data_IF_916169475422
#
_entry.id   IF_916169475422
#
_cell.length_a   1.000
_cell.length_b   1.000
_cell.length_c   1.000
_cell.angle_alpha   90.00
_cell.angle_beta   90.00
_cell.angle_gamma   90.00
#
_symmetry.space_group_name_H-M   'P 1'
#
loop_
_entity.id
_entity.type
_entity.pdbx_description
1 polymer ?
#
# COMPACT_ATOMS: atom_id res chain seq x y z
N UNK A 1 3.81 -28.64 0.12
CA UNK A 1 3.14 -27.57 -0.81
C UNK A 1 4.54 -26.59 -0.65
N UNK A 2 5.24 -26.50 -2.21
CA UNK A 2 6.04 -25.57 -1.89
C UNK A 2 5.62 -24.19 -2.28
N UNK A 3 5.93 -22.92 -1.74
CA UNK A 3 5.48 -21.44 -1.86
C UNK A 3 6.66 -20.70 -2.34
N UNK A 4 6.94 -20.12 -3.30
CA UNK A 4 8.03 -19.43 -3.63
C UNK A 4 7.23 -17.83 -3.24
N UNK A 5 8.55 -17.15 -2.86
CA UNK A 5 8.78 -16.20 -1.92
C UNK A 5 9.93 -15.50 -2.26
N UNK A 6 9.84 -14.43 -2.41
CA UNK A 6 10.92 -13.26 -2.92
C UNK A 6 11.62 -12.90 -1.31
N UNK A 7 13.31 -13.29 -1.26
CA UNK A 7 14.05 -13.12 -0.24
C UNK A 7 14.71 -11.70 -0.61
N UNK A 8 15.25 -10.74 0.24
CA UNK A 8 15.84 -9.76 0.54
C UNK A 8 17.25 -9.83 1.94
N UNK A 9 18.01 -9.95 1.18
CA UNK A 9 19.40 -9.50 2.47
C UNK A 9 19.12 -8.38 3.10
N UNK A 10 20.31 -8.46 4.23
CA UNK A 10 20.44 -7.34 5.42
C UNK A 10 20.22 -5.94 4.82
N UNK A 11 21.42 -5.84 3.57
CA UNK A 11 21.63 -4.43 2.36
C UNK A 11 20.16 -4.21 1.51
N UNK A 12 19.17 -4.87 2.05
CA UNK A 12 18.25 -5.19 1.14
C UNK A 12 18.00 -5.20 -0.62
N UNK A 13 19.16 -5.95 -0.75
CA UNK A 13 19.34 -6.56 -2.43
C UNK A 13 18.51 -8.06 -2.31
N UNK A 14 17.96 -8.03 -3.58
CA UNK A 14 17.42 -9.13 -3.79
C UNK A 14 18.07 -10.12 -4.18
N UNK A 15 17.50 -11.28 -3.52
CA UNK A 15 18.49 -12.63 -3.41
C UNK A 15 18.24 -14.01 -4.02
N UNK A 16 17.25 -13.27 -5.01
CA UNK A 16 16.01 -13.86 -5.84
C UNK A 16 14.38 -14.87 -5.05
N UNK A 17 14.06 -15.74 -6.07
CA UNK A 17 13.03 -16.77 -5.43
C UNK A 17 13.12 -17.74 -4.83
N UNK A 18 12.81 -18.10 -3.48
CA UNK A 18 13.15 -19.34 -2.88
C UNK A 18 11.71 -20.22 -2.40
N UNK A 19 11.89 -21.43 -2.40
CA UNK A 19 11.04 -22.46 -2.09
C UNK A 19 11.26 -23.36 -0.69
N UNK A 20 10.75 -23.44 0.28
CA UNK A 20 10.74 -24.39 1.29
C UNK A 20 9.54 -24.95 1.36
N UNK A 21 9.67 -26.23 2.23
CA UNK A 21 9.38 -27.60 2.50
C UNK A 21 9.06 -27.74 3.79
N UNK A 22 7.45 -27.58 4.38
CA UNK A 22 6.91 -27.57 5.42
C UNK A 22 6.25 -28.67 5.59
N UNK A 23 6.19 -29.53 4.84
CA UNK A 23 5.53 -30.63 4.33
C UNK A 23 5.50 -31.87 5.78
N UNK A 24 6.99 -31.54 6.58
CA UNK A 24 7.04 -32.43 8.21
C UNK A 24 6.45 -31.87 9.11
N UNK A 25 5.63 -30.73 9.12
CA UNK A 25 4.98 -30.19 10.02
C UNK A 25 3.55 -30.65 10.12
N UNK A 26 2.57 -30.93 10.98
CA UNK A 26 1.48 -31.29 11.36
C UNK A 26 0.64 -30.31 10.63
N UNK A 27 -0.43 -31.15 10.04
CA UNK A 27 -1.53 -30.15 9.19
C UNK A 27 -3.10 -29.67 10.41
N UNK A 28 -3.76 -28.47 10.79
CA UNK A 28 -4.65 -28.44 11.06
C UNK A 28 -5.73 -27.97 10.50
N UNK A 29 -6.81 -28.03 10.58
CA UNK A 29 -8.87 -27.88 9.68
C UNK A 29 -8.57 -26.33 9.95
N UNK A 30 -7.91 -25.91 11.50
CA UNK A 30 -8.17 -24.19 12.00
C UNK A 30 -6.78 -23.82 11.51
N UNK A 31 -6.88 -23.00 10.62
CA UNK A 31 -5.35 -22.18 10.24
C UNK A 31 -4.65 -21.81 11.36
N UNK A 32 -5.06 -21.32 12.07
CA UNK A 32 -4.78 -20.27 13.53
C UNK A 32 -3.64 -21.53 14.39
N UNK A 33 -4.09 -23.22 14.07
CA UNK A 33 -3.68 -24.22 14.79
C UNK A 33 -2.54 -24.98 13.88
N UNK A 34 -2.73 -24.69 12.45
CA UNK A 34 -1.68 -25.33 11.53
C UNK A 34 -0.20 -24.82 11.68
N UNK A 35 0.44 -25.95 12.15
CA UNK A 35 1.67 -25.22 12.20
C UNK A 35 2.62 -25.07 10.74
N UNK A 36 2.01 -25.87 9.62
CA UNK A 36 2.39 -25.60 8.43
C UNK A 36 2.04 -24.60 7.88
N UNK A 37 1.03 -24.13 8.19
CA UNK A 37 0.61 -22.83 7.91
C UNK A 37 1.37 -22.01 8.47
N UNK A 38 1.36 -21.84 9.64
CA UNK A 38 1.88 -20.87 10.42
C UNK A 38 3.59 -20.72 9.80
N UNK A 39 4.09 -21.70 9.99
CA UNK A 39 5.36 -21.76 9.68
C UNK A 39 5.96 -21.09 8.43
N UNK A 40 4.75 -21.36 7.25
CA UNK A 40 4.49 -20.78 5.80
C UNK A 40 4.62 -19.42 5.96
N UNK A 41 3.63 -19.04 6.50
CA UNK A 41 3.29 -17.49 6.76
C UNK A 41 4.47 -16.31 7.75
N UNK A 42 5.04 -16.94 8.86
CA UNK A 42 6.24 -16.47 9.49
C UNK A 42 7.07 -16.05 8.17
N UNK A 43 7.49 -17.26 7.79
CA UNK A 43 8.97 -17.23 6.29
C UNK A 43 8.65 -16.20 5.64
N UNK A 44 6.73 -16.31 4.99
CA UNK A 44 6.79 -15.03 3.93
C UNK A 44 6.94 -13.48 5.21
N UNK A 45 6.12 -13.50 5.95
CA UNK A 45 6.18 -12.07 6.71
C UNK A 45 7.78 -11.59 7.09
N UNK A 46 8.63 -12.69 7.59
CA UNK A 46 10.20 -12.30 7.83
C UNK A 46 11.12 -12.05 6.30
N UNK A 47 10.22 -12.41 5.49
CA UNK A 47 11.01 -11.94 4.12
C UNK A 47 10.33 -11.07 3.25
N UNK A 48 9.49 -10.61 3.51
CA UNK A 48 8.53 -10.03 2.56
C UNK A 48 8.81 -8.41 3.52
N UNK A 49 9.67 -7.16 1.96
CA UNK A 49 9.52 -6.06 2.69
C UNK A 49 9.16 -4.77 1.57
N UNK A 50 9.08 -3.87 1.75
CA UNK A 50 8.87 -2.57 0.30
C UNK A 50 9.78 -2.71 -0.86
N UNK A 51 11.01 -3.68 -0.76
CA UNK A 51 11.80 -3.66 -1.26
C UNK A 51 12.10 -5.37 -2.15
N UNK A 52 11.28 -6.08 -1.40
CA UNK A 52 11.02 -7.48 -2.36
C UNK A 52 9.56 -7.44 -2.92
N UNK A 53 8.36 -6.87 -2.44
CA UNK A 53 7.27 -6.68 -3.11
C UNK A 53 7.02 -6.35 -4.50
N UNK A 54 8.46 -5.60 -5.27
CA UNK A 54 8.36 -5.40 -6.84
C UNK A 54 8.50 -6.76 -8.00
N UNK A 55 9.23 -7.46 -6.98
CA UNK A 55 8.91 -8.84 -7.49
C UNK A 55 8.21 -9.64 -7.75
N UNK A 56 7.65 -9.85 -7.14
CA UNK A 56 6.37 -10.92 -6.30
C UNK A 56 5.11 -10.48 -6.81
N UNK A 57 4.86 -8.71 -6.94
CA UNK A 57 3.82 -8.57 -7.97
C UNK A 57 3.67 -7.51 -9.12
N UNK A 58 3.27 -7.22 -9.93
CA UNK A 58 2.85 -6.36 -11.27
C UNK A 58 1.76 -5.03 -11.09
N UNK A 59 2.27 -4.18 -12.34
CA UNK A 59 1.14 -3.64 -12.35
C UNK A 59 -0.18 -3.99 -12.79
N UNK A 60 -1.52 -2.84 -12.37
CA UNK A 60 -2.71 -3.19 -12.71
C UNK A 60 -3.19 -1.60 -13.82
N UNK A 61 -4.20 -2.44 -14.49
CA UNK A 61 -5.27 -1.22 -15.20
C UNK A 61 -5.95 -0.90 -13.79
N UNK A 62 -6.10 0.37 -13.82
CA UNK A 62 -6.67 1.04 -12.75
C UNK A 62 -8.17 1.35 -13.46
N UNK A 63 -9.18 0.40 -12.55
CA UNK A 63 -10.50 0.48 -12.97
C UNK A 63 -11.40 -0.05 -11.51
N UNK A 64 -13.01 -0.37 -12.01
CA UNK A 64 -13.45 -0.36 -11.04
C UNK A 64 -13.51 -2.25 -10.46
N UNK A 65 -12.97 -2.90 -11.34
CA UNK A 65 -12.84 -4.35 -11.35
C UNK A 65 -11.55 -5.14 -11.29
N UNK A 66 -10.06 -4.34 -11.59
CA UNK A 66 -9.29 -4.42 -11.02
C UNK A 66 -8.25 -3.70 -9.51
N UNK A 67 -9.03 -3.19 -9.46
CA UNK A 67 -8.63 -2.36 -8.20
C UNK A 67 -9.87 -2.89 -7.03
N UNK A 68 -9.38 -3.41 -6.14
CA UNK A 68 -10.07 -4.71 -5.36
C UNK A 68 -9.79 -4.81 -4.00
N UNK A 69 -10.22 -5.09 -2.95
CA UNK A 69 -9.52 -5.54 -1.30
C UNK A 69 -8.37 -6.45 -1.56
N UNK A 70 -7.63 -6.03 -0.92
CA UNK A 70 -6.29 -6.86 -1.89
C UNK A 70 -5.24 -6.56 -2.57
N UNK A 71 -5.39 -5.83 -2.87
CA UNK A 71 -4.77 -5.08 -4.23
C UNK A 71 -3.52 -4.64 -3.08
N UNK A 72 -2.10 -4.46 -3.86
CA UNK A 72 -1.13 -3.87 -2.79
C UNK A 72 -0.99 -2.45 -3.31
N UNK A 73 -0.78 -1.42 -2.75
CA UNK A 73 -0.26 -0.13 -3.10
C UNK A 73 1.14 -0.15 -2.45
N UNK A 74 1.79 0.38 -3.36
CA UNK A 74 3.36 0.80 -3.03
C UNK A 74 3.94 1.82 -3.69
N UNK A 75 4.37 2.64 -2.31
CA UNK A 75 4.98 4.04 -2.55
C UNK A 75 6.42 3.71 -2.61
N UNK A 76 7.09 3.87 -3.70
CA UNK A 76 8.74 3.43 -4.36
C UNK A 76 9.10 2.26 -3.01
N UNK A 77 10.24 2.48 -2.88
CA UNK A 77 10.77 1.60 -2.28
C UNK A 77 10.44 1.64 -0.29
N UNK A 78 9.66 2.79 0.19
CA UNK A 78 9.74 3.00 1.40
C UNK A 78 8.09 2.47 2.07
N UNK A 79 6.92 2.63 1.34
CA UNK A 79 6.08 2.46 1.75
C UNK A 79 5.18 1.38 1.34
N UNK A 80 4.42 0.76 2.00
CA UNK A 80 3.08 -0.46 1.30
C UNK A 80 2.16 -0.22 1.91
N UNK A 81 0.83 -0.67 1.33
CA UNK A 81 -0.30 -0.49 1.98
C UNK A 81 -1.17 -1.30 1.14
N UNK A 82 -2.54 -2.36 1.98
CA UNK A 82 -3.28 -2.74 1.28
C UNK A 82 -4.62 -2.46 1.09
N UNK A 83 -4.99 -2.29 -0.03
CA UNK A 83 -6.31 -1.95 -0.39
C UNK A 83 -7.38 -2.64 0.75
N UNK A 84 -8.00 -1.85 1.33
CA UNK A 84 -9.17 -3.02 2.59
C UNK A 84 -10.40 -2.50 1.70
N UNK A 85 -10.95 -1.55 0.62
CA UNK A 85 -12.29 -1.59 0.41
C UNK A 85 -12.02 -0.41 -0.86
N UNK A 86 -12.81 -0.01 -1.71
CA UNK A 86 -13.07 0.43 -2.63
C UNK A 86 -14.68 1.82 -2.86
N UNK A 87 -14.36 2.48 -2.39
CA UNK A 87 -15.91 3.16 -2.45
C UNK A 87 -16.61 3.68 -3.95
N UNK A 88 -17.39 2.74 -4.06
CA UNK A 88 -17.77 3.62 -5.57
C UNK A 88 -19.34 4.14 -6.00
N UNK A 89 -20.13 4.90 -4.31
CA UNK A 89 -21.24 5.32 -4.86
C UNK A 89 -21.19 6.62 -4.46
N UNK A 90 -20.05 7.69 -4.92
CA UNK A 90 -19.73 8.73 -4.69
C UNK A 90 -19.68 9.53 -3.95
N UNK A 91 -19.43 8.89 -2.75
CA UNK A 91 -19.75 9.72 -1.47
C UNK A 91 -18.63 10.66 -0.69
N UNK A 92 -17.19 9.89 -1.61
CA UNK A 92 -15.93 10.50 -1.52
C UNK A 92 -15.33 10.26 -2.55
N UNK A 93 -14.41 12.05 -2.89
CA UNK A 93 -13.08 11.50 -3.79
C UNK A 93 -11.93 10.97 -3.85
N UNK A 94 -12.03 9.87 -2.73
CA UNK A 94 -10.99 9.18 -2.65
C UNK A 94 -11.41 7.96 -2.60
N UNK A 95 -11.78 7.18 -3.46
CA UNK A 95 -12.11 5.73 -2.90
C UNK A 95 -11.79 4.96 -2.92
N UNK A 96 -10.42 5.07 -2.86
CA UNK A 96 -9.37 3.96 -2.30
C UNK A 96 -9.08 3.50 -0.71
N UNK A 97 -9.66 3.08 -0.27
CA UNK A 97 -8.91 2.95 0.99
C UNK A 97 -7.88 2.35 1.32
N UNK A 98 -6.61 2.01 2.35
CA UNK A 98 -6.22 1.36 2.30
C UNK A 98 -5.73 0.87 3.93
N UNK A 99 -5.31 -0.50 4.13
CA UNK A 99 -4.70 -0.61 5.28
C UNK A 99 -2.95 -0.55 5.43
N UNK A 100 -2.68 0.46 6.40
CA UNK A 100 -1.18 0.50 6.25
C UNK A 100 -0.77 0.09 7.78
N UNK A 101 0.45 0.09 7.56
CA UNK A 101 1.52 -0.05 9.21
C UNK A 101 2.37 0.75 8.98
N UNK A 102 2.87 1.59 10.36
CA UNK A 102 4.21 1.69 10.28
C UNK A 102 5.70 1.08 10.59
N UNK A 103 6.70 1.49 9.96
CA UNK A 103 8.37 1.16 10.12
C UNK A 103 8.38 1.49 11.23
N UNK A 104 9.28 1.33 12.93
CA UNK A 104 9.42 -0.40 12.28
C UNK A 104 8.37 -1.30 12.75
N UNK A 105 8.11 -2.38 12.23
CA UNK A 105 6.97 -2.95 12.44
C UNK A 105 6.92 -3.25 14.25
N UNK A 106 6.27 -3.14 14.58
CA UNK A 106 5.65 -3.36 16.13
C UNK A 106 4.09 -4.11 15.63
N UNK A 107 3.34 -4.40 16.97
CA UNK A 107 2.48 -4.87 17.02
C UNK A 107 1.09 -3.61 17.29
N UNK A 108 1.42 -2.97 16.31
CA UNK A 108 0.40 -2.17 15.77
C UNK A 108 -0.89 -2.45 15.21
N UNK A 109 -1.91 -2.39 15.53
CA UNK A 109 -3.53 -2.82 14.44
C UNK A 109 -2.97 -1.85 13.12
N UNK A 110 -3.30 -2.54 11.90
CA UNK A 110 -3.68 -1.43 10.62
C UNK A 110 -4.74 -0.66 10.84
N UNK A 111 -4.05 0.32 10.29
CA UNK A 111 -5.18 1.36 10.33
C UNK A 111 -5.46 1.75 8.71
N UNK A 112 -6.96 2.22 8.83
CA UNK A 112 -7.59 2.91 7.72
C UNK A 112 -7.14 4.15 7.52
N UNK A 113 -6.61 3.84 6.08
CA UNK A 113 -6.36 5.28 5.86
C UNK A 113 -6.87 5.43 4.56
N UNK A 114 -6.99 6.35 4.23
CA UNK A 114 -7.11 7.06 2.33
C UNK A 114 -5.58 7.07 1.73
N UNK A 115 -6.10 6.58 0.21
CA UNK A 115 -5.34 6.21 -0.44
C UNK A 115 -3.82 7.30 -0.54
N UNK A 116 -2.52 6.61 -0.57
CA UNK A 116 -1.70 7.60 0.15
C UNK A 116 -0.92 7.39 -1.97
N UNK A 117 -0.73 8.77 -2.42
CA UNK A 117 -0.06 8.61 -3.73
C UNK A 117 1.03 8.04 -4.06
N UNK A 118 2.19 7.17 -4.94
CA UNK A 118 2.95 6.90 -5.47
C UNK A 118 3.45 7.99 -5.85
N UNK A 119 5.24 7.87 -5.81
CA UNK A 119 5.73 9.01 -6.27
C UNK A 119 5.64 8.60 -7.79
N UNK A 120 5.54 9.31 -8.68
CA UNK A 120 5.48 9.40 -10.08
C UNK A 120 6.66 8.87 -10.40
N UNK A 121 7.67 9.94 -9.90
CA UNK A 121 8.71 9.72 -10.26
C UNK A 121 9.98 8.69 -9.73
N UNK A 122 9.52 7.55 -9.50
CA UNK A 122 10.36 6.39 -8.86
C UNK A 122 10.89 5.58 -10.16
N UNK A 123 12.19 5.61 -9.61
CA UNK A 123 12.89 4.65 -10.71
C UNK A 123 12.62 3.31 -11.05
N UNK A 124 11.42 2.89 -9.92
CA UNK A 124 11.10 0.91 -10.10
C UNK A 124 9.15 0.91 -9.68
N UNK A 125 9.03 0.05 -9.39
CA UNK A 125 7.53 -0.27 -9.59
C UNK A 125 6.92 0.63 -8.37
N UNK A 126 5.60 0.90 -8.40
CA UNK A 126 4.98 1.79 -7.30
C UNK A 126 3.35 1.81 -8.30
N UNK A 127 2.97 2.25 -7.13
CA UNK A 127 1.36 2.39 -7.19
C UNK A 127 0.70 1.34 -7.18
N UNK A 128 -0.70 0.85 -7.77
CA UNK A 128 -1.48 -0.31 -7.72
C UNK A 128 -1.25 -1.68 -7.90
N UNK A 129 -0.60 -2.44 -7.16
CA UNK A 129 -0.08 -3.91 -7.93
C UNK A 129 -1.14 -5.07 -7.64
N UNK A 130 -1.04 -5.96 -7.80
CA UNK A 130 -1.53 -7.31 -7.44
C UNK A 130 -0.75 -8.18 -7.81
N UNK A 131 -0.24 -8.95 -6.28
CA UNK A 131 0.43 -10.74 -6.53
C UNK A 131 0.41 -11.47 -7.75
N UNK A 132 1.41 -11.76 -8.23
CA UNK A 132 2.08 -12.81 -8.89
C UNK A 132 1.56 -13.83 -8.25
N UNK A 133 0.30 -14.65 -8.37
CA UNK A 133 0.32 -16.12 -7.74
C UNK A 133 0.81 -16.82 -8.39
N UNK A 134 1.64 -18.13 -7.97
CA UNK A 134 2.45 -18.84 -8.62
C UNK A 134 1.14 -20.44 -9.48
N UNK A 135 1.64 -20.20 -9.94
CA UNK A 135 0.55 -21.62 -10.99
C UNK A 135 1.35 -23.16 -11.23
N UNK A 136 0.95 -23.95 -10.71
CA UNK A 136 1.47 -25.44 -10.23
C UNK A 136 1.31 -26.26 -12.41
N UNK A 137 1.97 -26.81 -12.89
CA UNK A 137 2.13 -27.73 -13.81
C UNK A 137 2.08 -29.11 -13.53
N UNK A 138 1.81 -29.48 -11.95
CA UNK A 138 1.86 -30.67 -11.30
C UNK A 138 2.94 -30.90 -10.95
N UNK A 139 4.19 -30.50 -11.28
CA UNK A 139 5.78 -30.72 -11.08
C UNK A 139 6.59 -30.11 -10.69
N UNK A 140 6.25 -28.63 -11.11
CA UNK A 140 6.96 -27.38 -10.40
C UNK A 140 6.03 -26.17 -10.08
N UNK A 141 6.41 -25.46 -9.81
CA UNK A 141 5.66 -23.95 -9.33
C UNK A 141 6.36 -22.93 -10.26
N UNK A 142 5.31 -22.36 -10.81
CA UNK A 142 5.91 -20.74 -11.91
C UNK A 142 5.41 -19.68 -11.56
N UNK A 143 5.56 -18.87 -12.02
CA UNK A 143 4.81 -17.31 -12.09
C UNK A 143 4.25 -17.64 -13.65
N UNK A 144 2.92 -16.64 -14.20
CA UNK A 144 2.77 -16.82 -15.25
C UNK A 144 3.10 -15.72 -15.76
N UNK A 145 3.98 -15.28 -17.13
CA UNK A 145 3.97 -13.95 -18.10
C UNK A 145 3.30 -12.66 -17.34
N UNK A 146 4.03 -12.06 -17.39
CA UNK A 146 2.99 -10.60 -17.69
C UNK A 146 2.11 -10.76 -18.00
N UNK A 147 1.92 -10.63 -19.00
CA UNK A 147 0.69 -10.02 -20.29
C UNK A 147 -0.31 -11.25 -20.19
N UNK A 148 -0.01 -12.54 -19.44
CA UNK A 148 -0.99 -13.20 -18.89
C UNK A 148 -1.63 -12.79 -17.42
N UNK A 149 -0.91 -12.02 -16.78
CA UNK A 149 -1.65 -11.89 -15.51
C UNK A 149 -2.80 -11.34 -15.51
N UNK A 150 -3.95 -11.15 -14.93
CA UNK A 150 -5.09 -10.54 -14.82
C UNK A 150 -5.15 -9.15 -14.68
N UNK A 151 -5.91 -8.30 -15.36
CA UNK A 151 -5.51 -6.87 -15.36
C UNK A 151 -4.05 -6.19 -15.74
N UNK A 152 -3.19 -7.09 -16.00
CA UNK A 152 -1.71 -6.68 -15.96
C UNK A 152 -2.20 -5.10 -17.23
N UNK A 153 -1.08 -4.32 -16.58
CA UNK A 153 -0.93 -2.80 -17.74
C UNK A 153 0.16 -2.03 -16.86
N UNK A 154 0.94 -1.49 -17.92
CA UNK A 154 1.71 0.04 -17.35
C UNK A 154 1.35 1.20 -17.30
N UNK A 155 -0.37 1.19 -17.67
CA UNK A 155 -0.38 2.84 -17.94
C UNK A 155 -0.13 3.39 -16.66
N UNK A 156 -0.27 3.04 -15.82
CA UNK A 156 0.20 4.38 -14.32
C UNK A 156 1.44 4.51 -14.41
N UNK A 157 1.93 4.59 -15.13
CA UNK A 157 3.69 5.08 -15.84
C UNK A 157 3.48 5.53 -17.03
N UNK A 158 2.33 5.84 -17.88
CA UNK A 158 2.27 7.11 -18.79
C UNK A 158 1.82 8.30 -18.60
N UNK A 159 2.24 9.49 -19.14
CA UNK A 159 2.52 10.23 -18.85
C UNK A 159 0.65 11.25 -18.69
N UNK A 160 -0.07 10.59 -18.46
CA UNK A 160 -1.50 10.91 -18.18
C UNK A 160 -1.60 10.74 -17.26
N UNK A 161 -0.84 9.74 -16.11
CA UNK A 161 -0.75 9.67 -14.67
C UNK A 161 0.27 9.83 -13.62
N UNK A 162 1.63 10.23 -14.48
CA UNK A 162 2.61 10.61 -13.83
C UNK A 162 2.98 12.21 -13.69
N UNK A 163 2.05 12.79 -14.69
CA UNK A 163 2.58 14.38 -14.31
C UNK A 163 2.41 15.20 -12.81
N UNK A 164 2.16 14.57 -11.54
CA UNK A 164 2.14 15.08 -10.58
C UNK A 164 1.16 14.15 -9.76
N UNK A 165 1.06 14.51 -8.47
CA UNK A 165 0.62 13.57 -7.33
C UNK A 165 -1.14 14.27 -7.86
N UNK A 166 -1.80 15.54 -8.20
CA UNK A 166 -2.61 15.67 -8.94
C UNK A 166 -3.38 14.57 -9.95
N UNK A 167 -2.41 15.17 -11.04
CA UNK A 167 -3.31 13.84 -12.15
C UNK A 167 -3.65 12.53 -11.50
N UNK A 168 -2.42 11.69 -10.60
CA UNK A 168 -2.38 10.44 -10.80
C UNK A 168 -3.92 9.84 -9.84
N UNK A 169 -4.35 11.26 -9.02
CA UNK A 169 -5.25 10.90 -8.11
C UNK A 169 -6.60 11.18 -8.73
N UNK A 170 -6.63 12.00 -9.73
CA UNK A 170 -7.63 12.85 -10.54
C UNK A 170 -7.89 11.34 -11.36
N UNK A 171 -7.10 10.81 -11.72
CA UNK A 171 -6.85 9.85 -13.21
C UNK A 171 -7.82 8.55 -12.44
N UNK A 172 -7.09 7.93 -11.11
CA UNK A 172 -7.38 6.94 -10.29
C UNK A 172 -8.80 7.21 -9.75
N UNK A 173 -9.37 8.41 -9.50
CA UNK A 173 -10.49 9.14 -9.21
C UNK A 173 -11.62 8.95 -10.21
N UNK A 174 -11.38 9.27 -11.13
CA UNK A 174 -12.50 9.07 -12.59
C UNK A 174 -12.65 7.52 -13.31
N UNK A 175 -11.53 7.14 -13.07
CA UNK A 175 -11.50 5.65 -13.31
C UNK A 175 -12.56 4.17 -13.09
N UNK A 176 -11.92 4.50 -11.46
CA UNK A 176 -13.06 4.01 -10.10
C UNK A 176 -14.59 4.25 -9.59
N UNK A 177 -14.72 5.93 -9.82
CA UNK A 177 -15.77 6.70 -9.12
C UNK A 177 -15.67 8.06 -10.18
N UNK A 178 -16.39 7.63 -11.39
CA UNK A 178 -16.76 8.39 -12.38
C UNK A 178 -18.13 9.60 -12.01
N UNK A 179 -18.33 9.21 -10.94
CA UNK A 179 -19.59 10.78 -10.37
C UNK A 179 -18.66 11.74 -10.70
N UNK A 180 -19.76 12.82 -11.45
CA UNK A 180 -19.14 13.94 -11.64
C UNK A 180 -19.25 15.15 -10.77
N UNK A 181 -18.63 15.46 -9.65
CA UNK A 181 -19.09 16.53 -8.59
C UNK A 181 -18.92 17.87 -9.42
N UNK A 182 -20.58 18.54 -8.87
CA UNK A 182 -19.90 20.29 -9.05
C UNK A 182 -18.96 21.01 -7.82
N UNK A 183 -18.49 21.81 -8.56
CA UNK A 183 -17.11 22.31 -7.89
C UNK A 183 -17.25 22.66 -6.49
N UNK A 184 -18.61 22.95 -5.95
CA UNK A 184 -18.82 23.22 -4.72
C UNK A 184 -18.90 21.91 -3.73
N UNK A 185 -19.45 21.29 -4.56
CA UNK A 185 -20.15 19.64 -3.74
C UNK A 185 -18.05 19.22 -3.44
N UNK A 186 -17.10 19.36 -4.46
CA UNK A 186 -16.63 18.50 -4.73
C UNK A 186 -15.25 19.25 -3.32
N UNK A 187 -15.48 20.43 -3.68
CA UNK A 187 -15.02 21.10 -2.26
C UNK A 187 -15.26 21.11 -1.01
N UNK A 188 -16.69 20.53 -0.66
CA UNK A 188 -17.22 20.18 0.21
C UNK A 188 -16.78 19.14 0.59
N UNK A 189 -16.48 17.79 0.02
CA UNK A 189 -16.15 16.43 0.08
C UNK A 189 -14.30 16.54 0.80
N UNK A 190 -13.40 17.40 0.04
CA UNK A 190 -12.75 17.34 0.22
C UNK A 190 -12.09 18.23 1.46
N UNK A 191 -12.83 19.25 2.04
CA UNK A 191 -12.78 19.96 3.00
C UNK A 191 -12.85 19.23 4.49
N UNK A 192 -13.87 18.31 4.48
CA UNK A 192 -14.38 17.06 4.97
C UNK A 192 -13.47 15.71 5.44
N UNK A 193 -12.66 15.83 4.27
CA UNK A 193 -11.65 14.58 4.33
C UNK A 193 -10.40 15.38 4.88
N UNK A 194 -10.26 16.56 4.43
CA UNK A 194 -9.16 17.23 5.77
C UNK A 194 -9.28 17.36 7.39
N UNK A 195 -10.61 17.99 7.60
CA UNK A 195 -11.56 18.01 8.78
C UNK A 195 -10.80 16.27 9.57
N UNK A 196 -11.30 15.58 8.70
CA UNK A 196 -11.09 14.47 9.63
C UNK A 196 -9.86 13.77 9.73
N UNK A 197 -8.88 14.07 8.56
CA UNK A 197 -7.03 13.93 8.78
C UNK A 197 -6.69 15.04 9.49
N UNK A 198 -6.86 16.29 9.97
CA UNK A 198 -6.63 17.04 10.95
C UNK A 198 -6.92 16.26 11.97
N UNK A 199 -8.09 15.81 12.70
CA UNK A 199 -8.87 15.42 13.51
C UNK A 199 -8.17 14.07 13.89
N UNK A 200 -7.42 13.46 13.22
CA UNK A 200 -6.55 12.26 13.82
C UNK A 200 -5.09 12.33 13.96
N UNK A 201 -4.91 13.64 13.19
CA UNK A 201 -3.35 13.83 13.55
C UNK A 201 -2.72 14.71 14.30
N UNK A 202 -3.68 15.51 14.66
CA UNK A 202 -3.64 16.41 15.70
C UNK A 202 -3.28 15.68 16.85
N UNK A 203 -3.49 14.68 17.62
CA UNK A 203 -3.80 13.73 18.93
C UNK A 203 -2.46 13.39 18.93
N UNK A 204 -1.91 12.78 17.54
CA UNK A 204 -0.92 11.74 17.13
C UNK A 204 0.43 12.88 17.47
N UNK A 205 0.13 13.98 17.42
CA UNK A 205 1.25 14.99 17.26
C UNK A 205 1.71 15.31 18.72
N UNK A 206 0.64 15.76 19.05
CA UNK A 206 0.61 16.06 21.12
C UNK A 206 0.83 15.03 21.48
N UNK A 207 0.86 13.60 21.17
CA UNK A 207 1.53 12.75 22.33
C UNK A 207 2.83 12.91 21.95
N UNK A 208 3.40 12.74 20.57
CA UNK A 208 5.03 12.95 20.23
C UNK A 208 5.79 13.85 21.16
N UNK A 209 4.95 15.42 20.82
CA UNK A 209 5.17 16.53 21.98
C UNK A 209 5.67 16.12 23.15
N UNK A 210 4.63 15.11 23.98
CA UNK A 210 4.76 14.95 25.27
C UNK A 210 5.47 13.60 25.42
N UNK A 211 5.51 12.74 24.36
CA UNK A 211 7.01 11.22 24.85
C UNK A 211 8.01 12.09 24.63
N UNK A 212 8.33 13.57 23.69
CA UNK A 212 9.60 14.19 23.28
C UNK A 212 10.27 15.38 24.46
N UNK A 213 9.00 15.33 25.37
CA UNK A 213 9.53 16.64 26.31
C UNK A 213 9.37 17.80 25.54
N UNK A 214 8.24 18.32 25.51
CA UNK A 214 7.53 19.54 24.78
C UNK A 214 8.62 19.91 23.36
N UNK A 215 9.30 19.28 22.69
CA UNK A 215 10.21 19.93 21.36
C UNK A 215 9.73 18.54 20.29
N UNK A 216 10.18 18.84 19.52
CA UNK A 216 9.75 17.84 18.15
C UNK A 216 10.51 16.63 17.81
N UNK A 217 10.47 15.78 18.11
CA UNK A 217 10.88 14.27 18.37
C UNK A 217 12.65 14.19 17.37
N UNK A 218 13.28 13.92 17.92
CA UNK A 218 14.68 13.77 16.84
C UNK A 218 14.23 13.12 15.52
N UNK A 219 14.63 13.82 14.08
CA UNK A 219 14.18 13.24 13.11
C UNK A 219 15.49 11.75 12.80
N UNK A 220 14.62 10.61 12.41
CA UNK A 220 15.54 8.90 12.69
C UNK A 220 14.96 8.87 13.86
N UNK A 221 14.60 8.55 15.06
CA UNK A 221 14.45 8.15 16.43
C UNK A 221 13.40 7.60 16.13
N UNK A 222 12.43 6.54 16.56
CA UNK A 222 11.74 5.52 16.91
C UNK A 222 10.67 6.17 16.82
N UNK A 223 10.81 7.50 17.73
CA UNK A 223 9.40 8.61 18.65
C UNK A 223 8.95 9.37 17.22
N UNK A 224 10.13 9.61 16.63
CA UNK A 224 9.71 10.48 15.40
C UNK A 224 9.15 9.94 14.14
N UNK A 225 9.52 8.14 13.89
CA UNK A 225 8.75 7.45 13.31
C UNK A 225 7.30 7.02 13.48
N UNK A 226 7.23 7.25 15.04
CA UNK A 226 5.90 7.30 15.40
C UNK A 226 4.95 8.18 15.38
N UNK A 227 5.44 9.12 15.39
CA UNK A 227 4.64 10.11 15.62
C UNK A 227 4.64 11.58 14.80
N UNK A 228 6.02 11.93 14.56
CA UNK A 228 6.52 13.25 13.28
C UNK A 228 6.70 12.92 12.34
N UNK A 229 6.46 11.93 11.68
CA UNK A 229 6.84 11.38 9.81
C UNK A 229 6.03 12.46 9.15
N UNK A 230 6.76 13.69 8.81
CA UNK A 230 5.81 14.70 7.70
C UNK A 230 5.30 14.12 6.77
N UNK A 231 5.98 13.04 5.80
CA UNK A 231 5.23 11.84 5.02
C UNK A 231 3.71 12.13 5.38
N UNK A 232 3.51 11.73 6.31
CA UNK A 232 1.95 12.00 7.17
C UNK A 232 1.12 12.86 6.65
N UNK A 233 1.68 13.90 6.59
CA UNK A 233 1.52 15.26 6.82
C UNK A 233 1.20 16.05 5.09
N UNK A 234 1.58 15.39 3.95
CA UNK A 234 1.68 15.00 2.53
C UNK A 234 0.53 14.92 1.83
N UNK A 235 -0.08 14.22 2.56
CA UNK A 235 -1.57 14.24 1.98
C UNK A 235 -2.58 15.56 2.63
N UNK A 236 -2.32 15.33 3.18
CA UNK A 236 -2.93 17.35 4.24
C UNK A 236 -2.57 18.45 2.96
N UNK A 237 -1.08 18.53 3.01
CA UNK A 237 -0.41 19.04 2.24
C UNK A 237 -1.33 19.36 0.83
N UNK A 238 -1.09 18.32 0.14
CA UNK A 238 -1.88 17.94 -1.22
C UNK A 238 -3.43 18.93 -0.98
N UNK A 239 -4.16 18.20 -0.10
CA UNK A 239 -5.51 18.39 -0.04
C UNK A 239 -5.70 20.12 -0.05
N UNK A 240 -4.76 20.98 0.82
CA UNK A 240 -4.86 22.00 0.89
C UNK A 240 -4.56 22.97 -0.30
N UNK A 241 -3.62 22.50 -1.21
CA UNK A 241 -3.32 22.67 -2.08
C UNK A 241 -4.67 22.41 -3.12
N UNK A 242 -5.44 21.58 -3.29
CA UNK A 242 -6.56 21.37 -4.32
C UNK A 242 -7.61 22.84 -3.93
N UNK A 243 -7.80 22.48 -2.97
CA UNK A 243 -8.99 23.98 -2.38
C UNK A 243 -8.54 25.13 -2.89
N UNK A 244 -7.33 25.60 -2.86
CA UNK A 244 -6.70 26.50 -3.32
C UNK A 244 -6.56 27.00 -4.31
N UNK A 245 -6.82 25.80 -5.37
CA UNK A 245 -7.51 25.69 -6.97
C UNK A 245 -8.95 25.90 -7.37
#
# INVERSE_FOLDING_TARGET
>A
HHLPAAASTVDNRFIGHWSKDWSHLPTNPHWHKDRRFRAALMSVLSSTSTQTLPSDTYPIKIGRHSVTPGTVFLFARDHAGIVSHVVMDGSTTHPVQTFEASSPARLQGLRLKDFLLPNPNADYISGLLKFRWPVSDGNTWRYLPLEEQPFYSDEQYLPAFTKGYSNYLEAVEKRINPAVYEPGEKAEKIMMTLYRRLNERVPIVLKGYIKCHGIECPEGSLLWEIYSTYNRDDFIGFLLHYLEQ
#
